data_IF_208660921025
#
_entry.id   IF_208660921025
#
_cell.length_a   1.000
_cell.length_b   1.000
_cell.length_c   1.000
_cell.angle_alpha   90.00
_cell.angle_beta   90.00
_cell.angle_gamma   90.00
#
_symmetry.space_group_name_H-M   'P 1'
#
loop_
_entity.id
_entity.type
_entity.pdbx_description
1 polymer ?
#
# COMPACT_ATOMS: atom_id res chain seq x y z
N UNK A 1 -2.63 14.15 -0.97
CA UNK A 1 -2.95 13.45 -1.94
C UNK A 1 -1.83 12.54 -2.13
N UNK A 2 -1.97 11.15 -2.94
CA UNK A 2 -0.67 9.98 -2.90
C UNK A 2 0.00 10.00 -4.25
N UNK A 3 1.30 10.30 -3.86
CA UNK A 3 2.22 10.99 -5.28
C UNK A 3 2.88 9.22 -5.45
N UNK A 4 3.07 8.41 -4.97
CA UNK A 4 3.71 6.92 -5.19
C UNK A 4 3.01 6.00 -4.22
N UNK A 5 3.21 4.73 -4.81
CA UNK A 5 2.84 3.58 -4.41
C UNK A 5 3.92 2.51 -4.48
N UNK A 6 4.49 2.12 -3.45
CA UNK A 6 5.62 1.57 -2.75
C UNK A 6 4.79 -0.46 -2.86
N UNK A 7 5.20 -1.17 -3.81
CA UNK A 7 4.91 -2.76 -3.31
C UNK A 7 5.90 -2.82 -2.20
N UNK A 8 5.14 -3.63 -0.88
CA UNK A 8 5.65 -4.37 0.33
C UNK A 8 5.71 -5.76 0.50
N UNK A 9 6.55 -6.04 0.91
CA UNK A 9 6.30 -7.79 0.89
C UNK A 9 4.94 -8.34 2.00
N UNK A 10 4.24 -7.24 2.78
CA UNK A 10 3.26 -7.42 3.83
C UNK A 10 2.36 -6.01 3.92
N UNK A 11 2.21 -5.44 2.65
CA UNK A 11 1.52 -4.24 2.84
C UNK A 11 2.03 -3.32 1.33
N UNK A 12 1.53 -1.80 1.44
CA UNK A 12 1.84 -1.10 0.99
C UNK A 12 2.59 0.11 1.67
N UNK A 13 2.97 1.14 1.14
CA UNK A 13 3.78 2.32 1.22
C UNK A 13 3.16 3.45 0.32
N UNK A 14 2.98 4.36 0.85
CA UNK A 14 1.96 5.51 0.22
C UNK A 14 2.94 7.02 0.41
N UNK A 15 3.50 7.73 -0.51
CA UNK A 15 4.02 9.06 -0.75
C UNK A 15 3.00 9.95 -0.54
N UNK A 16 2.74 10.71 0.60
CA UNK A 16 2.04 11.87 0.66
C UNK A 16 2.50 13.27 0.23
N UNK A 17 2.14 13.64 -0.47
CA UNK A 17 2.47 15.18 -0.73
C UNK A 17 2.37 15.86 0.31
N UNK A 18 2.61 16.79 1.20
CA UNK A 18 2.68 17.49 2.22
C UNK A 18 2.11 19.03 1.87
N UNK A 19 0.69 19.21 1.22
CA UNK A 19 0.18 20.40 1.59
C UNK A 19 0.07 20.32 3.35
N UNK A 20 -0.83 22.00 3.58
CA UNK A 20 -1.05 22.04 4.99
C UNK A 20 -1.67 21.16 5.54
N UNK A 21 -1.96 20.23 6.44
CA UNK A 21 -3.32 19.66 7.02
C UNK A 21 -3.00 18.29 6.63
N UNK A 22 -2.20 17.88 5.85
CA UNK A 22 -2.21 16.48 5.61
C UNK A 22 -1.76 15.75 6.34
N UNK A 23 -0.75 15.72 7.62
CA UNK A 23 -0.45 14.99 8.73
C UNK A 23 -1.87 14.71 9.80
N UNK A 24 -2.78 15.84 9.82
CA UNK A 24 -3.87 15.48 10.57
C UNK A 24 -4.63 14.98 9.75
N UNK A 25 -4.89 14.82 8.91
CA UNK A 25 -5.92 14.18 7.88
C UNK A 25 -5.49 12.48 8.08
N UNK A 26 -4.33 12.14 7.26
CA UNK A 26 -3.61 10.93 7.84
C UNK A 26 -3.94 10.37 9.65
N UNK A 27 -4.00 11.25 10.27
CA UNK A 27 -4.02 10.53 11.88
C UNK A 27 -5.65 10.55 11.90
N UNK A 28 -6.30 11.40 11.37
CA UNK A 28 -7.87 11.33 11.26
C UNK A 28 -8.03 9.65 10.90
N UNK A 29 -7.51 9.27 9.32
CA UNK A 29 -7.69 7.97 8.69
C UNK A 29 -7.35 6.58 9.61
N UNK A 30 -6.12 6.99 10.20
CA UNK A 30 -5.75 6.14 11.14
C UNK A 30 -6.95 5.82 12.45
N UNK A 31 -6.97 7.12 13.36
CA UNK A 31 -8.37 7.09 14.11
C UNK A 31 -9.44 6.38 13.80
N UNK A 32 -9.98 6.18 12.31
CA UNK A 32 -10.74 5.68 11.95
C UNK A 32 -10.69 4.12 11.57
N UNK A 33 -9.09 3.79 10.98
CA UNK A 33 -9.13 2.40 10.40
C UNK A 33 -8.54 1.53 11.54
N UNK A 34 -7.96 2.32 12.70
CA UNK A 34 -7.72 1.28 13.36
C UNK A 34 -8.96 0.36 14.26
N UNK A 35 -10.31 1.20 14.08
CA UNK A 35 -11.49 1.15 14.87
C UNK A 35 -12.11 -0.30 14.18
N UNK A 36 -11.96 -0.17 12.40
CA UNK A 36 -13.20 -0.26 11.38
C UNK A 36 -11.82 -1.96 11.48
N UNK A 37 -10.51 -1.78 10.82
CA UNK A 37 -9.80 -2.32 10.47
C UNK A 37 -8.34 -2.57 11.50
N UNK A 38 -8.55 -3.77 12.68
CA UNK A 38 -7.89 -3.71 13.87
C UNK A 38 -6.51 -4.62 13.13
N UNK A 39 -6.59 -4.78 12.03
CA UNK A 39 -5.43 -6.09 11.72
C UNK A 39 -4.56 -5.14 10.37
N UNK A 40 -4.73 -3.68 10.64
CA UNK A 40 -3.34 -3.06 9.87
C UNK A 40 -2.26 -2.53 11.15
N UNK A 41 -1.52 -2.04 10.21
CA UNK A 41 -0.45 -1.85 11.28
C UNK A 41 -0.16 -0.58 10.82
N UNK A 42 -0.07 0.90 10.83
CA UNK A 42 0.44 1.91 10.40
C UNK A 42 1.58 2.73 11.03
N UNK A 43 2.45 2.73 9.98
CA UNK A 43 3.65 3.57 10.26
C UNK A 43 3.39 5.10 10.03
N UNK A 44 3.56 6.19 10.33
CA UNK A 44 3.66 7.80 9.55
C UNK A 44 5.45 8.09 10.03
N UNK A 45 5.76 7.87 8.34
CA UNK A 45 7.14 8.34 8.86
C UNK A 45 7.26 10.42 7.68
N UNK A 46 7.52 11.51 8.53
CA UNK A 46 7.41 12.68 8.15
C UNK A 46 9.35 12.73 7.25
N UNK A 47 9.13 13.03 6.47
CA UNK A 47 10.27 13.17 5.77
C UNK A 47 11.28 14.75 6.03
N UNK A 48 12.19 14.83 6.05
CA UNK A 48 13.08 15.98 6.66
C UNK A 48 12.68 17.08 5.51
N UNK A 49 13.18 18.21 5.93
CA UNK A 49 12.01 19.23 5.28
C UNK A 49 10.53 19.57 5.17
N UNK A 50 10.34 18.61 6.23
CA UNK A 50 9.07 18.85 5.85
C UNK A 50 7.62 18.61 4.68
N UNK A 51 8.37 18.11 3.69
CA UNK A 51 7.92 18.38 1.85
C UNK A 51 7.13 17.18 1.97
N UNK A 52 7.58 16.18 2.60
CA UNK A 52 6.41 14.78 2.16
C UNK A 52 6.50 13.79 3.53
N UNK A 53 5.50 12.30 3.21
CA UNK A 53 5.64 11.66 4.12
C UNK A 53 5.01 10.63 3.65
N UNK A 54 5.73 9.49 4.54
CA UNK A 54 5.47 8.18 3.75
C UNK A 54 4.30 7.37 4.89
N UNK A 55 3.52 7.21 4.74
CA UNK A 55 2.42 6.78 5.02
C UNK A 55 2.46 4.59 4.56
N UNK A 56 2.84 3.96 5.54
CA UNK A 56 2.91 2.26 5.43
C UNK A 56 1.98 1.80 6.17
N UNK A 57 0.98 1.03 5.17
CA UNK A 57 0.21 0.19 5.29
C UNK A 57 0.08 -1.33 5.55
N UNK A 58 0.61 -1.92 6.59
CA UNK A 58 0.92 -3.60 6.60
C UNK A 58 0.35 -4.14 7.55
N UNK A 59 0.22 -5.34 7.42
CA UNK A 59 -0.14 -6.09 8.44
C UNK A 59 0.27 -7.80 8.17
N UNK A 60 -0.92 -8.79 9.12
CA UNK A 60 -0.51 -10.16 8.92
C UNK A 60 -0.85 -10.74 7.54
N UNK A 61 -0.64 -11.84 7.19
CA UNK A 61 -0.85 -12.95 6.07
C UNK A 61 -2.71 -12.12 5.43
N UNK A 62 -2.57 -11.78 4.24
CA UNK A 62 -3.97 -11.86 3.28
C UNK A 62 -3.93 -9.94 3.64
N UNK A 63 -3.40 -9.14 4.22
CA UNK A 63 -3.87 -7.84 4.58
C UNK A 63 -3.20 -7.03 2.85
N UNK A 64 -2.19 -7.28 2.43
CA UNK A 64 -1.39 -7.21 1.26
C UNK A 64 -2.72 -7.25 0.37
N UNK A 65 -3.14 -8.06 0.03
CA UNK A 65 -4.00 -8.86 -1.31
C UNK A 65 -5.16 -7.87 -0.55
N UNK A 66 -5.45 -7.66 0.52
CA UNK A 66 -6.88 -6.73 1.21
C UNK A 66 -7.07 -5.44 0.49
N UNK A 67 -5.63 -5.01 0.83
CA UNK A 67 -5.03 -3.07 0.74
C UNK A 67 -4.95 -3.47 -0.93
N UNK A 68 -4.97 -4.61 -2.01
CA UNK A 68 -4.42 -4.71 -3.22
C UNK A 68 -6.14 -4.15 -4.17
N UNK A 69 -6.82 -5.31 -3.56
CA UNK A 69 -8.50 -4.97 -3.72
C UNK A 69 -9.38 -3.63 -3.71
N UNK A 70 -9.19 -3.45 -1.78
CA UNK A 70 -10.05 -2.44 -1.74
C UNK A 70 -9.19 -1.22 -2.39
N UNK A 71 -8.09 -0.84 -2.89
CA UNK A 71 -7.95 0.33 -3.55
C UNK A 71 -7.44 0.51 -4.64
N UNK A 72 -7.32 -1.15 -5.56
CA UNK A 72 -7.98 -1.72 -6.95
C UNK A 72 -6.01 -1.08 -7.34
N UNK A 73 -5.26 -2.00 -6.85
CA UNK A 73 -4.09 -1.32 -7.15
C UNK A 73 -3.71 -3.11 -7.77
N UNK A 74 -4.50 -4.22 -8.12
CA UNK A 74 -3.72 -5.04 -8.93
C UNK A 74 -3.42 -5.35 -9.98
N UNK A 75 -2.12 -5.47 -10.21
CA UNK A 75 -1.14 -5.58 -11.17
C UNK A 75 -2.51 -5.88 -12.73
N UNK A 76 -3.01 -5.20 -13.69
CA UNK A 76 -3.06 -5.36 -15.12
C UNK A 76 -1.12 -5.89 -15.82
N UNK A 77 -1.07 -7.24 -15.78
CA UNK A 77 -0.19 -8.15 -16.25
C UNK A 77 0.30 -9.29 -16.08
N UNK A 78 -0.27 -10.16 -16.82
CA UNK A 78 0.40 -11.61 -17.29
C UNK A 78 0.43 -12.02 -18.45
N UNK A 79 1.23 -11.32 -19.19
CA UNK A 79 1.33 -11.96 -20.36
C UNK A 79 2.76 -13.09 -20.17
N UNK A 80 2.57 -14.21 -20.27
CA UNK A 80 3.49 -15.85 -20.10
C UNK A 80 3.14 -16.53 -19.65
N UNK A 81 2.43 -17.53 -20.14
CA UNK A 81 2.01 -18.91 -19.93
C UNK A 81 2.79 -19.30 -21.25
N UNK A 82 4.10 -19.72 -20.27
CA UNK A 82 4.64 -20.43 -21.52
C UNK A 82 5.56 -21.35 -20.43
N UNK A 83 4.70 -22.80 -20.42
CA UNK A 83 5.42 -24.08 -19.78
C UNK A 83 5.62 -24.42 -21.03
N UNK A 84 6.71 -25.00 -21.36
CA UNK A 84 7.10 -25.84 -22.60
C UNK A 84 6.44 -27.42 -21.94
N UNK A 85 6.12 -27.86 -23.05
CA UNK A 85 6.34 -29.73 -22.97
C UNK A 85 6.65 -30.04 -24.19
N UNK A 86 7.91 -30.36 -24.38
CA UNK A 86 8.73 -31.08 -24.85
C UNK A 86 7.97 -32.68 -25.57
N UNK A 87 8.33 -33.21 -26.83
CA UNK A 87 8.28 -34.19 -27.25
C UNK A 87 7.00 -35.26 -27.14
N UNK A 88 6.41 -35.80 -28.41
CA UNK A 88 7.29 -36.69 -29.09
C UNK A 88 6.10 -37.25 -29.83
N UNK A 89 6.80 -37.59 -31.01
CA UNK A 89 6.40 -38.11 -32.50
C UNK A 89 5.33 -37.36 -33.36
#
# INVERSE_FOLDING_TARGET
>A
MVREVRDLPDGYAFLLSAPEGSLVRVAEFIELERRCCPFFRFELEVQDEGGAAWLRLTGRMGVKQFIAAELGLEKSGNEGLSTERTSAR
#
